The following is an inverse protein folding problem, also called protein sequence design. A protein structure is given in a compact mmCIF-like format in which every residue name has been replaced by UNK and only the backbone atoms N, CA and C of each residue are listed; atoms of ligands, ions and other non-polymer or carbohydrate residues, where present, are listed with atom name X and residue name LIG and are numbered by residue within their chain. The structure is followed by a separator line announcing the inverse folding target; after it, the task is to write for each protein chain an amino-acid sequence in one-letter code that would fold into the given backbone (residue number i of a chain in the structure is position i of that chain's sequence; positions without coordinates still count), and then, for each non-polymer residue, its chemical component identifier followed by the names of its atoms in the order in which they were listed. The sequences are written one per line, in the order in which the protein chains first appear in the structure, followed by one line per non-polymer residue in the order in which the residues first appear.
data_IF_558545689139
#
_entry.id   IF_558545689139
#
_cell.length_a   1.000
_cell.length_b   1.000
_cell.length_c   1.000
_cell.angle_alpha   90.00
_cell.angle_beta   90.00
_cell.angle_gamma   90.00
#
_symmetry.space_group_name_H-M   'P 1'
#
loop_
_entity.id
_entity.type
_entity.pdbx_description
1 polymer ?
#
# COMPACT_ATOMS: atom_id res chain seq x y z
N UNK A 1 30.69 17.58 -25.02
CA UNK A 1 29.10 17.52 -25.45
C UNK A 1 28.57 17.82 -24.26
N UNK A 2 28.09 19.17 -23.93
CA UNK A 2 26.78 19.12 -21.96
C UNK A 2 25.88 18.19 -22.32
N UNK A 3 25.78 17.26 -20.99
CA UNK A 3 24.50 16.01 -20.78
C UNK A 3 24.12 16.14 -19.36
N UNK A 4 22.83 16.81 -19.05
CA UNK A 4 22.36 17.02 -18.12
C UNK A 4 21.68 15.61 -17.74
N UNK A 5 22.16 15.48 -16.14
CA UNK A 5 21.95 14.45 -15.96
C UNK A 5 20.46 14.61 -14.65
N UNK A 6 19.37 13.47 -14.66
CA UNK A 6 18.67 13.78 -13.56
C UNK A 6 18.84 12.60 -12.64
N UNK A 7 18.79 12.91 -11.20
CA UNK A 7 18.58 12.11 -10.28
C UNK A 7 17.37 12.46 -9.72
N UNK A 8 17.04 10.76 -9.53
CA UNK A 8 15.30 10.71 -8.08
C UNK A 8 15.34 9.91 -7.25
N UNK A 9 15.77 10.43 -5.97
CA UNK A 9 15.99 9.97 -4.89
C UNK A 9 14.28 9.81 -4.37
N UNK A 10 13.83 8.88 -3.14
CA UNK A 10 13.11 8.41 -2.67
C UNK A 10 13.37 8.86 -1.27
N UNK A 11 12.40 9.02 -0.35
CA UNK A 11 12.52 8.71 1.09
C UNK A 11 10.96 8.42 1.86
N UNK A 12 11.40 7.98 3.09
CA UNK A 12 9.92 7.80 3.86
C UNK A 12 10.45 8.26 4.96
N UNK A 13 9.59 8.98 5.54
CA UNK A 13 9.37 9.78 6.95
C UNK A 13 11.17 10.68 7.04
N UNK A 14 11.35 10.73 6.05
CA UNK A 14 12.96 11.59 5.87
C UNK A 14 13.79 10.97 6.04
N UNK A 15 13.52 9.24 5.95
CA UNK A 15 14.84 8.82 5.50
C UNK A 15 14.73 7.69 4.06
N UNK A 16 16.12 7.89 3.44
CA UNK A 16 16.73 7.08 2.09
C UNK A 16 16.00 5.78 2.06
N UNK A 17 15.22 6.01 0.66
CA UNK A 17 14.85 4.24 0.37
C UNK A 17 15.71 3.37 -0.65
N UNK A 18 16.20 2.79 -0.44
CA UNK A 18 15.59 1.50 0.25
C UNK A 18 15.77 1.26 1.41
N UNK A 19 15.11 1.06 2.39
CA UNK A 19 14.99 0.76 4.01
C UNK A 19 15.53 -0.78 4.11
N UNK A 20 14.80 -1.86 2.86
CA UNK A 20 14.76 -3.05 3.58
C UNK A 20 14.54 -3.72 2.00
N UNK A 21 14.54 -5.09 1.65
CA UNK A 21 14.43 -5.91 0.69
C UNK A 21 13.32 -6.54 -0.45
N UNK A 22 11.65 -5.80 0.64
CA UNK A 22 10.78 -5.38 -0.55
C UNK A 22 10.34 -4.14 -0.54
N UNK A 23 11.87 -3.17 -1.06
CA UNK A 23 11.68 -1.65 -1.66
C UNK A 23 12.97 -1.87 -2.40
N UNK A 24 12.50 -1.24 -3.82
CA UNK A 24 13.82 -1.26 -4.70
C UNK A 24 13.08 -0.15 -5.40
N UNK A 25 14.51 0.96 -5.23
CA UNK A 25 14.24 1.93 -6.68
C UNK A 25 14.90 1.81 -8.03
N UNK A 26 14.53 2.23 -8.69
CA UNK A 26 15.04 1.72 -10.37
C UNK A 26 15.26 2.98 -10.81
N UNK A 27 16.08 3.17 -12.19
CA UNK A 27 17.03 4.09 -12.14
C UNK A 27 15.78 5.16 -13.46
N UNK A 28 14.78 4.31 -13.85
CA UNK A 28 13.54 5.09 -14.18
C UNK A 28 13.06 5.95 -13.63
N UNK A 29 13.24 6.26 -12.71
CA UNK A 29 12.65 6.76 -11.11
C UNK A 29 11.61 6.50 -10.72
N UNK A 30 11.37 5.24 -10.85
CA UNK A 30 10.32 4.29 -9.91
C UNK A 30 10.81 3.89 -8.60
N UNK A 31 9.98 3.83 -7.69
CA UNK A 31 10.01 3.09 -6.58
C UNK A 31 8.67 2.16 -6.18
N UNK A 32 9.56 0.78 -6.14
CA UNK A 32 8.85 -0.54 -5.96
C UNK A 32 8.43 -0.94 -4.48
N UNK A 33 7.44 -1.52 -3.95
CA UNK A 33 7.77 -1.86 -2.68
C UNK A 33 6.56 -3.22 -2.52
N UNK A 34 7.68 -4.39 -2.39
CA UNK A 34 6.64 -5.64 -2.33
C UNK A 34 5.96 -6.44 -1.35
N UNK A 35 4.44 -6.83 -1.36
CA UNK A 35 4.15 -6.84 0.13
C UNK A 35 3.96 -6.04 1.00
N UNK A 36 3.17 -4.76 0.90
CA UNK A 36 2.90 -3.67 1.18
C UNK A 36 2.26 -3.78 2.50
N UNK A 37 2.57 -3.45 3.86
CA UNK A 37 2.03 -3.64 5.00
C UNK A 37 1.58 -2.43 5.84
N UNK A 38 0.59 -2.42 6.24
CA UNK A 38 0.00 -1.18 7.16
C UNK A 38 0.40 -0.55 8.42
N UNK A 39 1.08 0.61 8.97
CA UNK A 39 1.75 0.98 10.05
C UNK A 39 3.40 0.74 9.71
N UNK A 40 3.60 -0.09 8.46
CA UNK A 40 5.23 -0.12 8.09
C UNK A 40 5.40 0.59 6.65
N UNK A 41 4.78 0.76 6.26
CA UNK A 41 5.02 1.43 4.53
C UNK A 41 3.99 2.51 4.82
N UNK A 42 3.19 2.70 6.11
CA UNK A 42 2.32 4.04 5.85
C UNK A 42 3.70 5.14 5.98
N UNK A 43 2.81 6.35 5.71
CA UNK A 43 3.84 7.52 5.95
C UNK A 43 3.58 8.79 4.63
N UNK A 44 4.61 9.37 5.05
CA UNK A 44 4.82 10.78 4.07
C UNK A 44 6.37 10.61 3.24
N UNK A 45 6.12 9.82 1.92
CA UNK A 45 6.74 9.93 1.01
C UNK A 45 7.60 11.18 0.41
N UNK A 46 8.54 11.26 0.18
CA UNK A 46 9.15 12.37 -0.42
C UNK A 46 9.66 11.79 -1.88
N UNK A 47 9.82 12.39 -2.88
CA UNK A 47 10.44 12.31 -4.05
C UNK A 47 11.28 13.50 -4.18
N UNK A 48 12.91 13.94 -4.39
CA UNK A 48 13.71 14.71 -4.68
C UNK A 48 14.40 14.44 -5.91
N UNK A 49 14.47 15.11 -6.69
CA UNK A 49 14.90 15.33 -8.29
C UNK A 49 15.67 16.35 -8.34
N UNK A 50 16.89 15.83 -8.51
CA UNK A 50 18.58 16.53 -8.81
C UNK A 50 18.94 16.56 -10.03
N UNK A 51 19.37 17.62 -10.70
CA UNK A 51 19.92 18.06 -11.96
C UNK A 51 21.42 18.07 -11.70
N UNK A 52 22.69 17.60 -12.53
CA UNK A 52 23.89 17.55 -12.74
C UNK A 52 24.43 19.59 -12.68
N UNK A 53 23.21 20.10 -12.41
CA UNK A 53 23.56 21.76 -12.44
C UNK A 53 22.73 22.43 -11.52
N UNK A 54 21.74 22.06 -10.60
CA UNK A 54 21.29 22.94 -10.43
C UNK A 54 20.44 22.25 -8.96
N UNK A 55 19.74 23.17 -8.02
CA UNK A 55 18.61 22.87 -6.61
C UNK A 55 17.94 21.78 -7.22
N UNK A 56 18.09 20.97 -5.91
CA UNK A 56 17.23 19.60 -5.75
C UNK A 56 15.80 20.23 -5.83
N UNK A 57 14.81 19.85 -6.44
CA UNK A 57 12.86 19.92 -6.48
C UNK A 57 12.62 18.50 -5.88
N UNK A 58 11.86 19.18 -4.73
CA UNK A 58 11.13 17.89 -3.62
C UNK A 58 9.72 18.35 -3.77
N UNK A 59 9.05 16.92 -3.59
CA UNK A 59 7.39 16.97 -3.60
C UNK A 59 7.17 15.54 -2.43
N UNK A 60 6.71 16.19 -1.48
CA UNK A 60 6.08 14.98 -1.07
C UNK A 60 4.79 14.88 -0.43
N UNK A 61 3.97 13.86 -0.25
CA UNK A 61 2.44 13.20 -0.53
C UNK A 61 2.87 12.04 0.75
N UNK A 62 1.35 11.95 1.35
CA UNK A 62 1.12 10.91 2.39
C UNK A 62 0.13 9.91 1.55
N UNK A 63 0.89 8.59 2.09
CA UNK A 63 0.52 7.51 1.14
C UNK A 63 -0.22 6.74 3.07
N UNK A 64 -1.44 6.08 2.93
CA UNK A 64 -1.95 5.04 3.77
C UNK A 64 -2.14 3.81 3.17
N UNK A 65 -1.61 2.65 3.37
CA UNK A 65 -1.70 1.19 2.80
C UNK A 65 -3.39 0.80 3.88
N UNK A 66 -3.84 0.45 3.03
CA UNK A 66 -4.75 -0.12 3.39
C UNK A 66 -5.40 -1.83 3.33
N UNK A 67 -6.09 -2.60 4.47
CA UNK A 67 -6.12 -3.90 4.10
C UNK A 67 -7.44 -4.15 3.96
N UNK A 68 -7.63 -5.09 2.64
CA UNK A 68 -8.97 -5.40 2.15
C UNK A 68 -9.58 -6.68 3.19
N UNK A 69 -11.13 -6.49 3.75
CA UNK A 69 -12.05 -7.52 4.47
C UNK A 69 -11.21 -8.83 4.20
N UNK A 70 -10.95 -9.45 5.36
CA UNK A 70 -11.00 -10.65 5.53
C UNK A 70 -12.61 -11.23 6.41
N UNK A 71 -12.75 -12.70 5.58
CA UNK A 71 -14.33 -12.77 6.34
C UNK A 71 -13.87 -14.42 7.09
N UNK A 72 -14.12 -14.25 8.35
CA UNK A 72 -14.00 -15.16 9.53
C UNK A 72 -14.22 -16.51 8.82
N UNK A 73 -13.94 -17.97 8.68
CA UNK A 73 -14.39 -19.28 8.25
C UNK A 73 -15.45 -19.71 8.76
N UNK A 74 -16.53 -20.29 7.84
CA UNK A 74 -17.72 -20.46 8.22
C UNK A 74 -18.02 -22.12 7.62
N UNK A 75 -18.74 -22.54 8.28
CA UNK A 75 -19.18 -23.82 7.51
C UNK A 75 -20.77 -24.06 7.98
N UNK A 76 -21.36 -24.81 7.10
CA UNK A 76 -22.88 -25.83 7.51
C UNK A 76 -22.72 -26.67 8.85
N UNK A 77 -23.85 -27.57 9.37
CA UNK A 77 -24.04 -28.03 9.98
C UNK A 77 -23.68 -29.24 8.94
N UNK A 78 -23.26 -30.50 9.29
CA UNK A 78 -23.20 -31.77 8.97
C UNK A 78 -24.55 -32.12 8.94
N UNK A 79 -24.58 -33.57 7.95
CA UNK A 79 -25.91 -34.77 8.04
C UNK A 79 -27.12 -33.36 7.66
N UNK A 80 -26.95 -32.35 6.48
CA UNK A 80 -28.65 -31.87 6.32
C UNK A 80 -29.13 -32.77 4.85
N UNK A 81 -30.37 -32.79 5.03
CA UNK A 81 -30.98 -33.72 4.27
C UNK A 81 -32.53 -32.39 3.16
N UNK A 82 -32.82 -33.04 2.40
CA UNK A 82 -33.68 -32.20 1.43
C UNK A 82 -34.76 -31.43 2.80
N UNK A 83 -34.80 -30.09 2.11
CA UNK A 83 -36.07 -29.68 2.71
C UNK A 83 -35.70 -28.98 4.39
N UNK A 84 -34.62 -29.17 4.94
CA UNK A 84 -33.96 -28.73 6.02
C UNK A 84 -33.80 -27.40 5.90
N UNK A 85 -34.26 -26.47 6.75
CA UNK A 85 -33.57 -25.12 6.88
C UNK A 85 -31.95 -25.19 7.63
N UNK A 86 -31.25 -24.37 6.94
CA UNK A 86 -29.91 -24.12 7.50
C UNK A 86 -29.48 -22.71 7.26
N UNK A 87 -28.53 -22.18 8.65
CA UNK A 87 -27.74 -20.67 8.68
C UNK A 87 -26.94 -20.61 8.56
N UNK A 88 -26.22 -19.71 8.18
CA UNK A 88 -24.83 -19.78 8.08
C UNK A 88 -24.58 -18.21 8.32
N UNK A 89 -23.98 -17.71 9.05
CA UNK A 89 -23.14 -16.47 9.36
C UNK A 89 -21.74 -15.68 8.90
N UNK A 90 -22.46 -14.90 8.05
CA UNK A 90 -20.68 -14.38 7.74
C UNK A 90 -20.45 -13.24 8.53
N UNK A 91 -19.27 -13.38 9.00
CA UNK A 91 -18.24 -11.60 9.58
C UNK A 91 -17.25 -11.75 9.20
N UNK A 92 -16.62 -10.15 9.03
CA UNK A 92 -15.73 -9.71 8.55
C UNK A 92 -14.92 -9.39 9.81
N UNK A 93 -13.46 -10.48 10.09
CA UNK A 93 -12.61 -10.25 11.05
C UNK A 93 -11.81 -9.38 11.19
N UNK A 94 -11.90 -8.54 9.82
CA UNK A 94 -10.37 -7.65 9.90
C UNK A 94 -10.35 -6.98 8.99
N UNK A 95 -9.49 -6.09 8.45
CA UNK A 95 -9.75 -5.40 7.47
C UNK A 95 -10.14 -3.71 7.64
N UNK A 96 -10.00 -2.83 7.14
CA UNK A 96 -10.50 -1.76 6.45
C UNK A 96 -11.97 -2.06 6.16
N UNK A 97 -13.01 -0.97 6.97
CA UNK A 97 -14.21 -1.00 6.16
C UNK A 97 -14.16 -0.16 5.01
N UNK A 98 -15.52 0.05 4.47
CA UNK A 98 -16.19 0.65 3.52
C UNK A 98 -15.55 1.95 3.56
N UNK A 99 -14.47 2.64 2.42
CA UNK A 99 -14.09 4.20 2.36
C UNK A 99 -15.48 5.12 1.71
N UNK A 100 -16.40 4.74 1.29
CA UNK A 100 -17.47 5.01 0.45
C UNK A 100 -18.16 5.75 1.79
N UNK A 101 -18.26 6.44 1.81
CA UNK A 101 -19.69 7.68 1.80
C UNK A 101 -21.16 6.86 1.60
N UNK A 102 -21.89 6.88 2.40
CA UNK A 102 -23.27 6.06 1.82
C UNK A 102 -23.64 7.24 0.53
N UNK A 103 -24.18 6.89 -0.18
CA UNK A 103 -24.69 7.98 -1.25
C UNK A 103 -26.71 7.27 -0.95
N UNK A 104 -26.66 7.99 -0.24
CA UNK A 104 -28.37 7.79 0.19
C UNK A 104 -29.09 9.61 -0.66
#
# INVERSE_FOLDING_TARGET
MQKIVVIVQFFLEGRDLPLNQRQRVFPNGTLVIEGVQPRVDDGRYSCEVTTSQGMPATRSFRIVVRTGPKVASFSFKDNLHEGMLTAVTCIVDSGDGPTGKPVG
#
